data_IF_281336042556
#
_entry.id   IF_281336042556
#
_cell.length_a   1.000
_cell.length_b   1.000
_cell.length_c   1.000
_cell.angle_alpha   90.00
_cell.angle_beta   90.00
_cell.angle_gamma   90.00
#
_symmetry.space_group_name_H-M   'P 1'
#
loop_
_entity.id
_entity.type
_entity.pdbx_description
1 polymer ?
#
# COMPACT_ATOMS: atom_id res chain seq x y z
N UNK A 1 8.35 -9.48 12.47
CA UNK A 1 7.77 -10.96 11.84
C UNK A 1 8.61 -10.29 10.34
N UNK A 2 9.78 -10.51 10.16
CA UNK A 2 10.89 -11.00 8.66
C UNK A 2 9.85 -11.73 8.09
N UNK A 3 9.52 -11.01 6.41
CA UNK A 3 8.65 -11.70 5.63
C UNK A 3 9.17 -13.22 4.94
N UNK A 4 8.45 -14.09 4.66
CA UNK A 4 8.87 -15.20 4.28
C UNK A 4 9.45 -15.09 3.01
N UNK A 5 10.93 -15.75 3.28
CA UNK A 5 11.99 -15.50 1.87
C UNK A 5 11.06 -15.79 0.05
N UNK A 6 10.05 -16.72 0.10
CA UNK A 6 9.11 -16.21 -0.90
C UNK A 6 8.83 -15.43 -1.34
N UNK A 7 8.28 -14.02 -0.17
CA UNK A 7 7.76 -13.13 -0.73
C UNK A 7 8.60 -11.77 -1.17
N UNK A 8 10.36 -12.43 -1.23
CA UNK A 8 10.82 -11.07 -1.20
C UNK A 8 10.73 -10.18 -2.69
N UNK A 9 10.58 -11.35 -3.62
CA UNK A 9 11.11 -11.04 -4.99
C UNK A 9 9.48 -10.04 -5.62
N UNK A 10 8.32 -10.08 -4.82
CA UNK A 10 7.25 -9.22 -4.92
C UNK A 10 7.16 -7.98 -4.57
N UNK A 11 7.88 -8.12 -2.68
CA UNK A 11 8.27 -7.13 -2.15
C UNK A 11 9.16 -6.09 -3.19
N UNK A 12 10.13 -6.44 -3.70
CA UNK A 12 10.96 -5.60 -4.60
C UNK A 12 10.02 -4.62 -5.59
N UNK A 13 9.23 -5.90 -6.39
CA UNK A 13 8.54 -4.77 -7.21
C UNK A 13 7.28 -4.00 -7.16
N UNK A 14 6.88 -4.14 -6.05
CA UNK A 14 6.50 -3.35 -4.87
C UNK A 14 6.32 -1.96 -4.56
N UNK A 15 8.38 -2.05 -4.44
CA UNK A 15 8.77 -0.50 -4.29
C UNK A 15 8.57 0.17 -5.42
N UNK A 16 9.09 -0.52 -6.71
CA UNK A 16 8.80 0.02 -8.16
C UNK A 16 7.47 1.18 -8.57
N UNK A 17 6.18 0.01 -7.69
CA UNK A 17 4.86 0.45 -7.80
C UNK A 17 4.73 1.58 -7.04
N UNK A 18 5.16 1.65 -6.06
CA UNK A 18 5.01 2.67 -4.63
C UNK A 18 5.81 3.85 -5.32
N UNK A 19 7.02 3.82 -5.90
CA UNK A 19 7.49 4.92 -6.81
C UNK A 19 6.91 5.35 -7.68
N UNK A 20 6.36 5.03 -8.45
CA UNK A 20 5.57 4.75 -9.44
C UNK A 20 4.43 6.08 -9.13
N UNK A 21 3.55 5.26 -8.10
CA UNK A 21 2.12 5.91 -7.37
C UNK A 21 2.58 6.93 -6.80
N UNK A 22 4.25 7.47 -6.09
CA UNK A 22 4.48 8.87 -5.91
C UNK A 22 4.50 9.95 -6.93
N UNK A 23 5.39 9.62 -7.81
CA UNK A 23 5.34 10.22 -9.17
C UNK A 23 4.40 10.72 -9.56
N UNK A 24 3.54 9.79 -10.02
CA UNK A 24 2.13 9.54 -10.91
C UNK A 24 0.65 10.47 -9.75
N UNK A 25 0.90 10.44 -8.45
CA UNK A 25 -0.03 10.65 -7.74
C UNK A 25 0.50 12.44 -7.68
N UNK A 26 1.98 12.87 -7.26
CA UNK A 26 2.15 14.02 -7.51
C UNK A 26 2.22 14.52 -8.64
N UNK A 27 2.18 14.02 -9.71
CA UNK A 27 1.96 14.89 -11.15
C UNK A 27 0.30 15.22 -11.45
N UNK A 28 -0.37 13.88 -10.97
CA UNK A 28 -2.10 14.66 -10.76
C UNK A 28 -2.11 15.47 -10.09
N UNK A 29 -1.26 15.79 -8.57
CA UNK A 29 -1.37 16.93 -7.98
C UNK A 29 -1.61 18.67 -8.60
N UNK A 30 -0.32 18.65 -9.43
CA UNK A 30 0.43 19.62 -9.96
C UNK A 30 -0.46 19.80 -11.26
N UNK A 31 -1.32 18.95 -11.89
CA UNK A 31 -2.03 18.92 -13.20
C UNK A 31 -3.68 19.02 -13.25
N UNK A 32 -3.91 18.24 -12.21
CA UNK A 32 -5.60 18.28 -11.84
C UNK A 32 -6.11 19.24 -11.13
N UNK A 33 -5.03 19.37 -9.86
CA UNK A 33 -5.49 20.02 -8.78
C UNK A 33 -6.60 19.28 -7.08
N UNK A 34 -7.02 18.13 -8.13
CA UNK A 34 -7.75 17.03 -7.21
C UNK A 34 -7.52 17.13 -5.71
N UNK A 35 -7.34 17.95 -4.78
CA UNK A 35 -6.96 17.68 -3.40
C UNK A 35 -7.82 16.18 -2.51
N UNK A 36 -8.74 15.73 -3.39
CA UNK A 36 -9.82 14.86 -2.81
C UNK A 36 -9.03 13.51 -3.10
N UNK A 37 -8.76 13.18 -4.30
CA UNK A 37 -8.02 12.02 -4.96
C UNK A 37 -6.63 11.84 -4.14
N UNK A 38 -6.15 13.17 -4.06
CA UNK A 38 -4.66 13.26 -3.52
C UNK A 38 -4.40 12.18 -1.91
N UNK A 39 -5.78 12.70 -1.26
CA UNK A 39 -5.60 12.15 0.11
C UNK A 39 -5.53 10.59 0.20
N UNK A 40 -6.50 9.85 -0.40
CA UNK A 40 -6.60 8.37 -0.57
C UNK A 40 -5.31 7.80 -1.54
N UNK A 41 -4.33 8.26 -2.20
CA UNK A 41 -3.33 8.16 -2.90
C UNK A 41 -2.04 8.23 -1.48
N UNK A 42 -1.85 9.21 -0.96
CA UNK A 42 -0.67 9.42 -0.06
C UNK A 42 -1.31 8.50 0.97
N UNK A 43 -2.80 8.78 1.31
CA UNK A 43 -2.64 7.14 2.66
C UNK A 43 -2.55 6.01 2.20
N UNK A 44 -2.80 5.60 1.09
CA UNK A 44 -2.63 4.52 0.62
C UNK A 44 -0.62 4.39 0.52
N UNK A 45 -0.17 5.28 -0.09
CA UNK A 45 1.23 5.26 -0.16
C UNK A 45 2.28 5.30 0.99
N UNK A 46 1.44 6.04 1.74
CA UNK A 46 2.37 6.24 3.10
C UNK A 46 2.11 4.47 4.20
N UNK A 47 1.21 3.65 3.79
CA UNK A 47 0.62 2.34 4.27
C UNK A 47 2.21 1.69 3.49
N UNK A 48 1.67 1.76 2.09
CA UNK A 48 2.93 0.88 1.42
C UNK A 48 4.29 1.26 1.86
N UNK A 49 4.36 2.08 2.38
CA UNK A 49 5.98 2.99 2.65
C UNK A 49 6.09 2.25 3.96
N UNK A 50 5.42 2.14 5.23
CA UNK A 50 5.14 1.27 5.82
C UNK A 50 5.73 -0.07 6.09
N UNK A 51 4.92 -1.00 4.66
CA UNK A 51 5.02 -2.41 4.36
C UNK A 51 6.41 -2.24 4.42
N UNK A 52 6.92 -1.40 3.46
CA UNK A 52 8.27 -1.63 3.06
C UNK A 52 9.55 -0.88 4.70
N UNK A 53 9.42 -0.92 5.63
CA UNK A 53 10.00 -0.36 6.19
C UNK A 53 11.54 -1.59 6.77
N UNK A 54 11.18 -2.94 6.21
CA UNK A 54 11.99 -3.83 6.73
C UNK A 54 13.17 -3.45 5.10
N UNK A 55 12.77 -2.82 4.45
CA UNK A 55 14.44 -2.38 3.08
C UNK A 55 15.11 -1.49 3.88
N UNK A 56 15.99 -1.70 3.74
CA UNK A 56 17.00 -0.73 4.24
C UNK A 56 17.09 0.20 3.50
N UNK A 57 16.88 0.44 2.23
CA UNK A 57 16.79 1.48 1.10
C UNK A 57 15.66 2.49 1.26
N UNK A 58 14.48 1.93 2.29
CA UNK A 58 13.09 2.82 2.22
C UNK A 58 13.35 3.26 4.74
N UNK A 59 14.39 2.66 5.16
CA UNK A 59 14.33 2.31 6.32
C UNK A 59 14.35 4.01 7.11
N UNK A 60 15.11 5.32 6.33
CA UNK A 60 15.03 6.67 6.90
C UNK A 60 13.30 6.91 6.60
N UNK A 61 12.99 6.82 5.13
CA UNK A 61 11.67 7.18 5.21
C UNK A 61 10.56 6.75 6.20
N UNK A 62 10.66 5.70 6.66
CA UNK A 62 9.70 4.45 7.68
C UNK A 62 10.19 5.34 8.71
N UNK A 63 10.87 5.29 9.50
CA UNK A 63 11.06 6.30 10.62
C UNK A 63 10.66 6.99 10.78
N UNK A 64 10.67 7.97 9.81
CA UNK A 64 9.96 9.56 10.21
C UNK A 64 8.44 9.24 9.82
N UNK A 65 7.48 7.96 8.88
CA UNK A 65 6.23 7.90 9.09
C UNK A 65 5.83 7.46 10.49
N UNK A 66 7.19 6.75 11.43
CA UNK A 66 6.99 6.19 12.41
C UNK A 66 6.62 7.27 13.32
N UNK A 67 7.12 8.60 13.17
CA UNK A 67 6.92 9.59 14.28
C UNK A 67 5.86 9.75 14.07
N UNK A 68 4.61 9.83 12.87
CA UNK A 68 3.19 10.13 13.19
C UNK A 68 2.31 9.36 13.58
N UNK A 69 1.51 9.61 13.97
CA UNK A 69 0.00 9.02 14.43
C UNK A 69 -0.29 7.53 13.74
N UNK A 70 0.18 7.88 12.79
CA UNK A 70 0.20 6.17 11.79
C UNK A 70 1.52 5.08 12.46
N UNK A 71 1.76 5.66 13.29
CA UNK A 71 2.97 4.41 13.97
C UNK A 71 1.72 3.51 14.93
N UNK A 72 0.72 4.00 15.09
CA UNK A 72 -0.67 2.49 15.64
C UNK A 72 -0.75 1.71 15.13
N UNK A 73 -1.01 2.46 13.41
CA UNK A 73 -1.09 1.48 12.32
C UNK A 73 -0.06 -0.14 12.00
N UNK A 74 1.28 0.49 12.22
CA UNK A 74 2.37 0.13 11.96
C UNK A 74 3.09 -1.26 13.06
N UNK A 75 2.33 -1.39 14.22
CA UNK A 75 2.35 -2.61 14.81
C UNK A 75 3.73 -3.22 15.13
N UNK A 76 3.58 -4.31 15.50
CA UNK A 76 4.89 -4.89 15.98
C UNK A 76 5.94 -5.47 14.60
N UNK A 77 4.61 -5.39 13.59
CA UNK A 77 5.34 -5.92 12.23
C UNK A 77 4.93 -4.83 10.78
N UNK A 78 5.67 -5.45 9.86
CA UNK A 78 5.16 -4.77 8.48
C UNK A 78 4.25 -5.02 7.80
N UNK A 79 3.72 -6.47 7.92
CA UNK A 79 2.55 -7.15 7.08
C UNK A 79 1.09 -7.31 8.25
N UNK A 80 0.95 -6.16 9.51
CA UNK A 80 0.44 -5.74 9.77
C UNK A 80 -0.47 -4.13 8.93
N UNK A 81 0.28 -3.81 8.50
CA UNK A 81 -0.08 -2.63 7.50
C UNK A 81 -0.72 -2.85 5.86
N UNK A 82 -0.29 -4.36 5.71
CA UNK A 82 -0.72 -5.15 4.09
C UNK A 82 -2.13 -5.05 4.16
N UNK A 83 -3.03 -5.22 4.97
CA UNK A 83 -4.89 -5.62 4.70
C UNK A 83 -5.03 -4.10 4.81
N UNK A 84 -5.14 -2.64 6.11
CA UNK A 84 -5.05 -1.29 5.47
C UNK A 84 -4.07 -1.16 4.18
N UNK A 85 -3.31 -1.17 4.09
CA UNK A 85 -2.92 -0.90 2.64
C UNK A 85 -4.04 -1.49 1.04
N UNK A 86 -3.74 -2.51 1.44
CA UNK A 86 -4.68 -3.25 0.59
C UNK A 86 -6.27 -2.77 0.26
N UNK A 87 -7.21 -2.31 1.14
CA UNK A 87 -8.15 -1.97 1.15
C UNK A 87 -8.43 -0.11 1.29
N UNK A 88 -7.49 0.40 1.41
CA UNK A 88 -7.17 1.72 1.00
C UNK A 88 -6.47 1.64 -0.39
N UNK A 89 -5.28 0.87 -1.21
CA UNK A 89 -5.21 1.22 -2.57
C UNK A 89 -6.55 0.48 -3.29
N UNK A 90 -7.75 -0.42 -2.86
CA UNK A 90 -8.94 -0.59 -3.46
C UNK A 90 -9.45 0.59 -3.33
N UNK A 91 -9.81 0.67 -2.50
CA UNK A 91 -10.76 2.03 -2.62
C UNK A 91 -10.30 3.24 -3.57
N UNK A 92 -8.64 3.67 -3.71
CA UNK A 92 -8.47 4.30 -3.97
C UNK A 92 -8.48 4.12 -5.84
N UNK A 93 -8.28 2.57 -6.19
CA UNK A 93 -8.10 2.18 -7.70
C UNK A 93 -9.56 2.79 -8.01
N UNK A 94 -10.74 2.12 -6.56
CA UNK A 94 -11.96 2.30 -7.47
C UNK A 94 -12.69 3.71 -7.79
N UNK A 95 -12.13 4.16 -7.33
CA UNK A 95 -12.53 5.84 -7.64
C UNK A 95 -11.75 6.36 -8.44
N UNK A 96 -10.64 6.19 -8.68
CA UNK A 96 -9.72 6.46 -10.35
C UNK A 96 -10.46 5.81 -11.71
N UNK A 97 -10.74 4.75 -11.14
CA UNK A 97 -11.33 3.82 -11.95
C UNK A 97 -12.61 4.62 -12.54
N UNK A 98 -13.21 4.35 -11.68
CA UNK A 98 -14.72 5.58 -12.08
C UNK A 98 -14.38 6.88 -12.49
N UNK A 99 -13.27 7.94 -11.85
CA UNK A 99 -12.99 9.14 -12.65
C UNK A 99 -12.17 8.82 -14.07
N UNK A 100 -11.93 8.17 -14.00
CA UNK A 100 -11.33 7.36 -15.62
C UNK A 100 -12.11 7.41 -17.03
N UNK A 101 -13.21 6.53 -16.36
CA UNK A 101 -14.41 6.08 -16.76
C UNK A 101 -15.55 7.55 -17.14
N UNK A 102 -15.50 8.32 -16.66
CA UNK A 102 -16.75 9.38 -16.07
C UNK A 102 -16.34 10.71 -16.66
N UNK A 103 -15.21 10.75 -17.11
CA UNK A 103 -14.14 11.44 -18.37
C UNK A 103 -13.20 11.12 -18.96
N UNK A 104 -13.68 9.91 -19.90
CA UNK A 104 -13.35 9.48 -21.04
C UNK A 104 -12.76 9.70 -22.12
N UNK A 105 -13.94 10.42 -22.80
CA UNK A 105 -13.85 11.68 -23.37
C UNK A 105 -12.94 12.53 -23.33
N UNK A 106 -12.71 13.66 -22.26
CA UNK A 106 -11.67 14.66 -22.27
C UNK A 106 -10.47 14.22 -22.03
N UNK A 107 -10.10 12.50 -21.29
CA UNK A 107 -8.99 12.34 -21.68
C UNK A 107 -8.43 12.03 -23.42
N UNK A 108 -9.32 11.10 -23.77
CA UNK A 108 -9.01 10.51 -25.50
C UNK A 108 -8.31 12.30 -25.76
N UNK A 109 -9.21 13.31 -25.64
CA UNK A 109 -9.12 14.56 -26.64
C UNK A 109 -7.71 14.91 -25.57
N UNK A 110 -7.23 14.92 -24.75
CA UNK A 110 -6.22 15.49 -23.99
C UNK A 110 -5.09 14.47 -23.12
N UNK A 111 -4.65 13.66 -23.87
CA UNK A 111 -3.62 12.81 -23.64
C UNK A 111 -2.49 13.23 -23.17
N UNK A 112 -1.98 14.56 -22.94
CA UNK A 112 -1.25 14.70 -21.50
C UNK A 112 -1.84 14.70 -20.11
N UNK A 113 -3.30 14.66 -19.96
CA UNK A 113 -3.91 14.36 -18.71
C UNK A 113 -4.23 13.43 -18.67
N UNK A 114 -4.65 12.38 -19.75
CA UNK A 114 -4.87 11.08 -19.88
C UNK A 114 -4.09 10.22 -19.25
N UNK A 115 -3.05 10.20 -20.00
CA UNK A 115 -1.75 9.29 -19.94
C UNK A 115 -1.16 8.72 -18.26
N UNK A 116 -1.04 9.93 -17.57
CA UNK A 116 -0.82 10.13 -15.98
C UNK A 116 -2.04 9.12 -15.44
N UNK A 117 -3.24 9.42 -15.80
CA UNK A 117 -4.34 8.81 -15.18
C UNK A 117 -4.43 7.32 -15.57
N UNK A 118 -4.34 7.01 -16.58
CA UNK A 118 -4.32 5.51 -16.86
C UNK A 118 -2.48 5.03 -15.94
N UNK A 119 -2.07 5.42 -16.26
CA UNK A 119 -0.58 5.18 -15.67
C UNK A 119 -0.80 5.00 -14.12
N UNK A 120 -1.43 6.16 -13.45
CA UNK A 120 -2.06 5.72 -11.85
C UNK A 120 -2.91 4.65 -11.81
N UNK A 121 -3.67 4.27 -12.79
CA UNK A 121 -5.02 3.13 -12.47
C UNK A 121 -4.44 1.82 -12.65
N UNK A 122 -3.56 1.75 -13.95
CA UNK A 122 -2.61 0.73 -13.96
C UNK A 122 -1.20 0.17 -13.22
N UNK A 123 -0.66 1.25 -12.23
CA UNK A 123 0.33 1.33 -10.91
C UNK A 123 -0.30 0.94 -9.32
N UNK A 124 -1.89 1.44 -9.52
CA UNK A 124 -2.69 1.09 -8.47
C UNK A 124 -3.28 -0.40 -8.65
N UNK A 125 -3.83 -1.04 -9.51
CA UNK A 125 -4.19 -2.28 -9.91
C UNK A 125 -3.03 -3.46 -10.05
N UNK A 126 -1.52 -3.32 -10.63
CA UNK A 126 -0.61 -3.71 -10.25
C UNK A 126 0.13 -3.81 -9.03
N UNK A 127 0.02 -2.90 -8.32
CA UNK A 127 0.38 -2.69 -6.83
C UNK A 127 -0.69 -3.48 -5.92
N UNK A 128 -1.84 -3.33 -5.84
CA UNK A 128 -2.86 -4.19 -5.67
C UNK A 128 -2.80 -5.68 -5.97
N UNK A 129 -2.43 -6.15 -6.80
CA UNK A 129 -2.24 -7.30 -7.63
C UNK A 129 -1.17 -8.14 -6.50
N UNK A 130 0.04 -7.35 -6.66
CA UNK A 130 0.86 -7.70 -6.08
C UNK A 130 0.96 -7.48 -4.29
N UNK A 131 -0.09 -6.91 -3.80
CA UNK A 131 -0.63 -7.07 -2.20
C UNK A 131 -1.08 -8.47 -1.95
N UNK A 132 -2.26 -9.09 -2.98
CA UNK A 132 -2.72 -9.91 -2.27
C UNK A 132 -2.12 -11.11 -2.58
N UNK A 133 -0.89 -10.80 -3.68
CA UNK A 133 -0.18 -12.07 -3.50
C UNK A 133 0.99 -12.71 -2.05
N UNK A 134 1.72 -10.61 -1.93
CA UNK A 134 2.22 -11.35 -0.58
C UNK A 134 1.27 -11.46 0.27
N UNK A 135 -0.14 -11.08 0.71
CA UNK A 135 -0.80 -11.87 1.63
C UNK A 135 -1.16 -13.05 1.80
N UNK A 136 -1.52 -13.07 0.29
CA UNK A 136 -2.05 -15.06 0.11
C UNK A 136 -1.05 -15.86 0.66
N UNK A 137 0.85 -15.07 0.55
CA UNK A 137 1.90 -15.86 0.69
C UNK A 137 2.16 -15.91 2.34
N UNK A 138 1.69 -15.00 3.37
CA UNK A 138 1.69 -14.20 4.34
C UNK A 138 0.41 -15.15 5.62
N UNK A 139 -0.50 -15.00 4.73
CA UNK A 139 -1.60 -16.04 5.74
C UNK A 139 -2.00 -17.42 5.82
N UNK A 140 -0.81 -18.19 5.65
CA UNK A 140 -1.02 -19.71 5.04
C UNK A 140 -0.97 -20.46 6.85
N UNK A 141 -0.64 -20.08 8.06
CA UNK A 141 -0.27 -20.66 9.85
C UNK A 141 -0.70 -19.98 10.52
N UNK A 142 -2.07 -19.29 10.23
CA UNK A 142 -2.31 -19.44 11.59
C UNK A 142 -3.24 -20.74 12.31
N UNK A 143 -4.17 -21.27 11.23
CA UNK A 143 -5.13 -22.30 11.55
C UNK A 143 -4.84 -23.60 11.88
N UNK A 144 -3.56 -23.74 11.87
CA UNK A 144 -2.96 -25.06 12.52
C UNK A 144 -2.08 -25.07 13.76
N UNK A 145 -2.00 -23.94 14.68
CA UNK A 145 -1.75 -23.98 15.91
C UNK A 145 -2.19 -23.12 16.87
N UNK A 146 -3.61 -23.56 16.85
CA UNK A 146 -4.60 -23.50 18.04
C UNK A 146 -4.31 -24.68 19.07
N UNK A 147 -3.07 -24.90 19.50
CA UNK A 147 -2.73 -25.78 20.47
C UNK A 147 -3.40 -25.12 21.49
N UNK A 148 -4.09 -25.35 22.53
CA UNK A 148 -4.79 -24.94 23.70
C UNK A 148 -3.60 -23.94 24.42
N UNK A 149 -3.41 -22.24 24.19
CA UNK A 149 -2.70 -21.68 25.11
C UNK A 149 -2.84 -21.98 26.87
N UNK A 150 -2.51 -23.15 26.89
CA UNK A 150 -2.79 -23.85 28.98
C UNK A 150 -2.45 -21.95 29.10
N UNK A 151 -3.32 -21.26 30.18
CA UNK A 151 -3.23 -19.71 30.91
C UNK A 151 -2.12 -20.01 31.54
N UNK A 152 -0.99 -19.66 31.44
CA UNK A 152 0.08 -19.42 32.70
C UNK A 152 -0.12 -17.99 33.62
N UNK A 153 -1.21 -18.02 34.09
CA UNK A 153 -1.38 -16.76 35.07
C UNK A 153 -0.56 -17.24 35.96
N UNK A 154 1.19 -17.00 36.14
CA UNK A 154 1.96 -16.99 37.10
C UNK A 154 1.80 -14.89 37.41
N UNK A 155 0.44 -15.28 38.53
CA UNK A 155 0.81 -13.93 39.17
C UNK A 155 1.84 -13.98 39.98
N UNK A 156 2.63 -12.81 40.57
CA UNK A 156 3.70 -12.87 41.46
C UNK A 156 3.80 -10.78 41.53
N UNK A 157 3.30 -10.02 42.22
CA UNK A 157 3.47 -9.85 43.47
C UNK A 157 5.05 -9.29 43.72
#
# INVERSE_FOLDING_TARGET
>A
GSPPLAARPYMDQLKYCIWALWIAGGFRVLVLLDMSALFNVILACMCATLLLREDPSLRGCAGYLLRTPLRACAGQGGMTCLLPFLIMGFMSFITDFIMLLSHWDVYKSNLIIGIPMIVCVVAEGYGLFLGVRVFNIASPMDSTTSGPQRGGYSSLA
#
